data_IF_763678484502
#
_entry.id   IF_763678484502
#
_cell.length_a   1.000
_cell.length_b   1.000
_cell.length_c   1.000
_cell.angle_alpha   90.00
_cell.angle_beta   90.00
_cell.angle_gamma   90.00
#
_symmetry.space_group_name_H-M   'P 1'
#
loop_
_entity.id
_entity.type
_entity.pdbx_description
1 polymer ?
#
# COMPACT_ATOMS: atom_id res chain seq x y z
N UNK A 1 5.57 -14.66 24.99
CA UNK A 1 4.29 -13.95 25.33
C UNK A 1 4.66 -12.50 25.65
N UNK A 2 5.71 -12.01 26.83
CA UNK A 2 6.41 -10.80 26.64
C UNK A 2 6.84 -9.95 25.98
N UNK A 3 8.04 -10.55 25.24
CA UNK A 3 8.53 -10.41 23.63
C UNK A 3 7.48 -10.33 22.42
N UNK A 4 6.82 -10.76 22.08
CA UNK A 4 5.49 -10.71 21.54
C UNK A 4 4.75 -9.19 21.67
N UNK A 5 4.27 -9.00 23.02
CA UNK A 5 3.94 -7.21 22.94
C UNK A 5 4.53 -6.62 23.33
N UNK A 6 5.99 -6.34 23.66
CA UNK A 6 7.46 -5.74 23.29
C UNK A 6 7.23 -4.81 22.00
N UNK A 7 7.39 -6.38 21.21
CA UNK A 7 7.18 -5.88 19.59
C UNK A 7 6.46 -5.42 19.25
N UNK A 8 4.87 -5.78 19.43
CA UNK A 8 3.46 -5.34 18.90
C UNK A 8 3.53 -3.73 19.55
N UNK A 9 3.83 -3.55 20.74
CA UNK A 9 3.89 -2.06 20.92
C UNK A 9 5.34 -0.99 20.48
N UNK A 10 6.64 -1.21 20.13
CA UNK A 10 7.64 -1.11 19.43
C UNK A 10 7.10 -0.57 17.58
N UNK A 11 5.96 -1.68 17.66
CA UNK A 11 5.78 -1.59 16.00
C UNK A 11 4.23 -0.37 15.89
N UNK A 12 3.86 -0.85 17.01
CA UNK A 12 2.28 0.47 16.81
C UNK A 12 3.17 1.72 17.34
N UNK A 13 4.50 2.15 17.94
CA UNK A 13 4.83 3.46 18.35
C UNK A 13 5.62 4.17 17.10
N UNK A 14 5.87 2.88 16.03
CA UNK A 14 6.76 3.01 14.77
C UNK A 14 5.78 3.92 13.53
N UNK A 15 4.75 3.52 13.97
CA UNK A 15 3.53 3.32 12.72
C UNK A 15 2.13 4.37 13.24
N UNK A 16 1.95 4.17 14.66
CA UNK A 16 0.69 4.94 14.29
C UNK A 16 0.89 6.49 13.83
N UNK A 17 2.03 7.96 14.23
CA UNK A 17 2.02 8.72 13.45
C UNK A 17 1.93 9.03 12.28
N UNK A 18 2.31 7.83 11.60
CA UNK A 18 2.00 7.66 9.89
C UNK A 18 0.62 7.31 9.66
N UNK A 19 0.04 6.30 10.16
CA UNK A 19 -1.59 5.74 10.39
C UNK A 19 -2.48 7.70 10.58
N UNK A 20 -2.41 8.48 11.60
CA UNK A 20 -2.78 9.20 11.45
C UNK A 20 -2.36 10.52 10.25
N UNK A 21 -1.50 10.83 10.26
CA UNK A 21 -0.84 11.60 9.19
C UNK A 21 -1.83 11.15 8.07
N UNK A 22 -2.15 9.75 7.60
CA UNK A 22 -2.57 9.17 6.31
C UNK A 22 -4.24 9.65 6.67
N UNK A 23 -5.01 9.83 7.91
CA UNK A 23 -6.26 10.00 8.27
C UNK A 23 -6.33 11.41 8.00
N UNK A 24 -5.46 12.52 8.28
CA UNK A 24 -5.44 13.56 8.05
C UNK A 24 -5.24 14.31 6.86
N UNK A 25 -4.59 13.57 5.77
CA UNK A 25 -4.27 14.10 4.36
C UNK A 25 -6.00 13.46 3.66
N UNK A 26 -5.83 11.95 4.22
CA UNK A 26 -6.97 11.70 3.45
C UNK A 26 -8.45 12.51 3.75
N UNK A 27 -8.53 13.31 5.04
CA UNK A 27 -10.24 13.76 5.31
C UNK A 27 -9.62 14.68 4.76
N UNK A 28 -8.46 15.49 4.15
CA UNK A 28 -8.27 17.00 3.83
C UNK A 28 -8.56 16.58 2.24
N UNK A 29 -8.09 15.49 1.30
CA UNK A 29 -8.08 15.18 0.04
C UNK A 29 -9.74 15.23 -0.56
N UNK A 30 -10.85 14.58 0.67
CA UNK A 30 -11.52 14.38 0.67
C UNK A 30 -12.77 15.89 0.81
N UNK A 31 -12.04 16.92 1.56
CA UNK A 31 -13.05 17.99 1.70
C UNK A 31 -12.34 19.22 0.77
N UNK A 32 -10.99 19.39 0.53
CA UNK A 32 -10.46 20.32 -0.63
C UNK A 32 -10.89 20.13 -2.23
N UNK A 33 -10.35 18.84 -2.53
CA UNK A 33 -10.62 18.29 -3.81
C UNK A 33 -12.24 18.57 -4.37
N UNK A 34 -12.73 19.21 -5.49
CA UNK A 34 -14.34 19.42 -5.78
C UNK A 34 -14.84 17.36 -6.93
N UNK A 35 -15.54 16.86 -6.11
CA UNK A 35 -16.02 15.85 -6.34
C UNK A 35 -16.11 15.76 -7.63
N UNK A 36 -16.47 16.85 -8.43
CA UNK A 36 -16.84 16.82 -10.20
C UNK A 36 -15.61 16.70 -10.74
N UNK A 37 -14.46 17.78 -10.24
CA UNK A 37 -13.10 17.71 -11.20
C UNK A 37 -12.37 16.43 -10.85
N UNK A 38 -12.60 15.39 -9.60
CA UNK A 38 -12.26 14.09 -9.65
C UNK A 38 -13.05 13.15 -10.25
N UNK A 39 -14.18 13.30 -10.27
CA UNK A 39 -15.26 12.05 -11.41
C UNK A 39 -14.87 13.06 -12.97
N UNK A 40 -15.02 13.92 -13.04
CA UNK A 40 -13.92 14.11 -14.33
C UNK A 40 -12.66 13.83 -15.05
N UNK A 41 -11.98 13.95 -14.75
CA UNK A 41 -10.29 13.20 -14.58
C UNK A 41 -10.20 12.42 -14.28
N UNK A 42 -10.75 11.26 -13.23
CA UNK A 42 -10.18 10.07 -12.57
C UNK A 42 -11.82 9.08 -12.93
N UNK A 43 -12.62 9.44 -12.92
CA UNK A 43 -13.96 8.74 -12.89
C UNK A 43 -14.35 7.79 -14.31
N UNK A 44 -13.37 8.05 -15.28
CA UNK A 44 -13.51 7.43 -16.36
C UNK A 44 -12.52 5.87 -16.58
N UNK A 45 -13.34 4.75 -16.59
CA UNK A 45 -12.13 3.42 -16.50
C UNK A 45 -11.84 2.97 -17.94
N UNK A 46 -10.59 4.00 -18.11
CA UNK A 46 -9.94 4.45 -19.12
C UNK A 46 -8.36 4.20 -18.77
N UNK A 47 -7.47 3.46 -19.36
CA UNK A 47 -6.08 3.29 -18.79
C UNK A 47 -5.63 5.06 -18.06
N UNK A 48 -5.67 5.98 -19.34
CA UNK A 48 -5.06 6.84 -18.65
C UNK A 48 -5.44 8.15 -17.26
N UNK A 49 -6.85 7.30 -16.53
CA UNK A 49 -6.60 7.58 -15.57
C UNK A 49 -6.27 6.55 -14.51
N UNK A 50 -6.29 5.70 -14.81
CA UNK A 50 -5.29 4.69 -14.12
C UNK A 50 -3.56 5.44 -13.96
N UNK A 51 -2.46 5.68 -14.99
CA UNK A 51 -1.51 6.41 -15.25
C UNK A 51 -1.78 7.62 -14.46
N UNK A 52 -2.82 8.67 -14.96
CA UNK A 52 -2.95 9.79 -14.01
C UNK A 52 -2.80 9.44 -12.36
N UNK A 53 -3.93 8.27 -11.53
CA UNK A 53 -4.02 8.61 -11.02
C UNK A 53 -2.67 7.47 -9.77
N UNK A 54 -1.59 6.88 -10.90
CA UNK A 54 -0.48 7.07 -10.23
C UNK A 54 0.69 7.53 -10.38
N UNK A 55 0.17 8.74 -11.37
CA UNK A 55 1.48 10.13 -11.26
C UNK A 55 0.99 10.82 -10.01
N UNK A 56 -0.20 11.39 -9.85
CA UNK A 56 -0.49 12.02 -8.62
C UNK A 56 0.05 11.29 -6.63
N UNK A 57 0.28 10.25 -7.36
CA UNK A 57 0.92 9.60 -5.89
C UNK A 57 2.57 9.84 -6.04
N UNK A 58 3.02 10.21 -7.04
CA UNK A 58 4.77 10.53 -6.92
C UNK A 58 5.16 11.71 -5.92
N UNK A 59 4.08 12.83 -5.69
CA UNK A 59 4.54 14.06 -4.63
C UNK A 59 4.31 13.33 -3.43
N UNK A 60 3.04 12.29 -3.44
CA UNK A 60 2.62 11.88 -1.77
C UNK A 60 3.75 11.55 -0.92
N UNK A 61 4.71 10.69 -0.85
CA UNK A 61 5.42 9.72 -0.73
C UNK A 61 5.02 9.46 0.31
N UNK A 62 4.00 8.40 0.50
CA UNK A 62 2.98 7.87 1.87
C UNK A 62 3.45 6.47 1.31
N UNK A 63 3.32 5.78 3.07
CA UNK A 63 3.62 4.19 2.97
C UNK A 63 1.87 4.02 2.26
N UNK A 64 1.74 2.27 2.12
CA UNK A 64 0.55 1.63 2.18
C UNK A 64 -0.67 2.30 3.16
N UNK A 65 -0.18 2.33 4.47
CA UNK A 65 -0.64 2.67 4.79
C UNK A 65 -1.54 3.95 5.33
N UNK A 66 -0.79 5.20 4.80
CA UNK A 66 -1.25 6.28 4.61
C UNK A 66 -2.15 6.34 3.42
N UNK A 67 -1.82 5.84 2.29
CA UNK A 67 -2.48 6.11 0.98
C UNK A 67 -3.75 5.39 1.04
N UNK A 68 -3.66 4.17 1.90
CA UNK A 68 -5.11 3.61 2.05
C UNK A 68 -6.46 4.25 2.19
N UNK A 69 -6.62 5.29 3.26
CA UNK A 69 -7.36 5.88 3.50
C UNK A 69 -7.92 7.09 2.54
N UNK A 70 -6.46 7.51 1.61
CA UNK A 70 -7.02 8.62 0.69
C UNK A 70 -7.28 8.18 -0.21
N UNK A 71 -6.90 6.38 -0.74
CA UNK A 71 -7.46 5.95 -1.66
C UNK A 71 -9.43 4.96 -1.65
N UNK A 72 -8.96 5.14 -0.23
CA UNK A 72 -10.64 4.87 0.23
C UNK A 72 -11.86 5.94 -0.23
N UNK A 73 -11.25 7.30 0.39
CA UNK A 73 -11.53 8.74 -0.12
C UNK A 73 -11.92 8.57 -1.35
N UNK A 74 -10.91 8.72 -2.46
CA UNK A 74 -11.33 8.60 -3.84
C UNK A 74 -12.13 7.95 -4.63
N UNK A 75 -12.27 6.91 -3.79
CA UNK A 75 -13.51 5.55 -4.06
C UNK A 75 -15.08 6.40 -3.62
N UNK A 76 -15.03 6.83 -2.69
CA UNK A 76 -16.33 7.75 -1.95
C UNK A 76 -16.52 8.83 -3.02
N UNK A 77 -15.46 9.09 -3.88
CA UNK A 77 -16.02 10.60 -4.57
C UNK A 77 -15.93 10.22 -6.36
N UNK A 78 -16.49 8.64 -6.58
CA UNK A 78 -17.03 8.04 -7.86
C UNK A 78 -15.28 8.41 -8.60
N UNK A 79 -14.23 8.11 -8.22
CA UNK A 79 -13.04 7.76 -8.91
C UNK A 79 -12.61 6.23 -9.09
N UNK A 80 -12.65 6.01 -10.59
CA UNK A 80 -12.50 4.73 -10.59
C UNK A 80 -11.52 3.49 -9.83
N UNK A 81 -11.74 2.57 -9.91
CA UNK A 81 -11.09 1.29 -8.77
C UNK A 81 -10.10 1.36 -9.73
N UNK A 82 -9.54 1.36 -10.89
CA UNK A 82 -7.99 1.35 -11.43
C UNK A 82 -7.20 2.85 -10.66
N UNK A 83 -7.62 3.88 -11.11
CA UNK A 83 -7.17 4.88 -10.49
C UNK A 83 -6.83 5.33 -9.03
N UNK A 84 -7.55 4.72 -7.81
CA UNK A 84 -7.36 5.02 -7.02
C UNK A 84 -6.26 3.87 -6.48
N UNK A 85 -6.74 2.35 -7.04
CA UNK A 85 -5.55 1.24 -6.98
C UNK A 85 -4.17 1.84 -7.13
N UNK A 86 -4.17 2.38 -9.07
CA UNK A 86 -2.69 2.72 -9.51
C UNK A 86 -1.79 3.94 -7.57
N UNK A 87 -3.02 4.96 -7.35
CA UNK A 87 -2.69 6.01 -6.66
C UNK A 87 -1.63 5.51 -5.18
N UNK A 88 -2.63 4.22 -4.55
CA UNK A 88 -2.12 3.05 -3.49
C UNK A 88 -0.97 2.73 -3.72
N UNK A 89 -1.19 2.19 -4.70
CA UNK A 89 0.03 1.43 -5.07
C UNK A 89 1.78 1.94 -5.24
N UNK A 90 1.32 2.95 -6.28
CA UNK A 90 2.09 3.96 -6.79
C UNK A 90 3.11 4.42 -5.41
N UNK A 91 1.84 4.96 -4.41
CA UNK A 91 2.87 5.92 -3.69
C UNK A 91 4.13 5.42 -3.06
N UNK A 92 4.03 3.87 -2.30
CA UNK A 92 5.30 3.41 -1.66
C UNK A 92 6.26 2.95 -2.44
N UNK A 93 5.59 2.36 -3.94
CA UNK A 93 6.27 1.15 -4.71
C UNK A 93 7.40 2.37 -5.52
N UNK A 94 6.66 3.37 -6.02
CA UNK A 94 7.05 4.01 -6.99
C UNK A 94 7.70 5.88 -6.24
N UNK A 95 8.11 5.70 -5.15
CA UNK A 95 8.21 6.75 -3.83
C UNK A 95 9.74 7.14 -4.57
N UNK A 96 9.75 8.39 -5.18
CA UNK A 96 11.31 9.25 -5.84
C UNK A 96 12.19 8.65 -4.37
N UNK A 97 11.68 9.06 -3.29
CA UNK A 97 12.48 9.19 -2.14
C UNK A 97 13.51 7.70 -2.16
N UNK A 98 12.45 7.16 -1.71
CA UNK A 98 12.80 5.80 -1.60
C UNK A 98 13.63 5.13 -3.08
N UNK A 99 13.94 5.38 -3.66
CA UNK A 99 14.24 4.73 -4.81
C UNK A 99 15.70 5.52 -5.11
N UNK A 100 15.97 6.34 -4.74
CA UNK A 100 17.22 7.88 -4.14
C UNK A 100 17.92 7.02 -3.31
N UNK A 101 17.56 6.92 -2.46
CA UNK A 101 17.98 6.17 -0.52
C UNK A 101 18.12 4.78 -1.47
N UNK A 102 17.15 4.03 -1.65
CA UNK A 102 17.83 2.64 -2.30
C UNK A 102 19.18 2.38 -3.22
N UNK A 103 19.04 3.06 -4.07
CA UNK A 103 20.32 3.33 -5.18
C UNK A 103 21.63 3.81 -4.05
N UNK A 104 21.56 4.65 -3.11
CA UNK A 104 22.76 4.62 -2.59
C UNK A 104 23.12 3.63 -1.55
N UNK A 105 22.24 2.90 -1.00
CA UNK A 105 22.32 2.26 0.19
C UNK A 105 22.74 0.28 -0.57
N UNK A 106 22.01 0.34 -1.46
CA UNK A 106 21.73 -1.44 -2.25
C UNK A 106 22.43 -0.89 -3.67
N UNK A 107 22.57 -0.31 -4.18
CA UNK A 107 23.09 0.04 -5.63
C UNK A 107 21.97 0.45 -6.43
N UNK A 108 22.69 1.21 -7.57
CA UNK A 108 21.09 1.73 -8.75
C UNK A 108 20.56 0.11 -9.05
N UNK A 109 21.45 -1.02 -9.53
CA UNK A 109 20.81 -1.93 -10.29
C UNK A 109 19.34 -2.27 -9.37
N UNK A 110 19.42 -1.98 -8.62
CA UNK A 110 18.53 -2.82 -7.48
C UNK A 110 17.23 -1.29 -7.71
N UNK A 111 17.30 -0.19 -7.98
CA UNK A 111 17.02 1.16 -7.65
C UNK A 111 16.34 1.12 -8.99
N UNK A 112 16.80 0.53 -10.38
CA UNK A 112 16.52 0.70 -11.41
C UNK A 112 15.46 -1.17 -11.50
N UNK A 113 15.68 -1.83 -11.13
CA UNK A 113 14.94 -3.12 -11.24
C UNK A 113 13.31 -2.71 -10.62
N UNK A 114 13.29 -2.39 -9.69
CA UNK A 114 12.74 -1.47 -8.63
C UNK A 114 11.90 -0.81 -9.15
N UNK A 115 12.13 0.35 -10.14
CA UNK A 115 11.52 1.07 -11.01
C UNK A 115 10.74 0.72 -11.83
N UNK A 116 11.22 -0.38 -12.75
CA UNK A 116 11.03 -0.67 -13.95
C UNK A 116 9.83 -1.99 -13.58
N UNK A 117 9.74 -2.97 -12.55
CA UNK A 117 8.94 -3.57 -12.26
C UNK A 117 7.91 -3.04 -11.68
N UNK A 118 8.19 -2.12 -10.56
CA UNK A 118 7.23 -1.07 -10.03
C UNK A 118 5.98 -0.22 -11.07
N UNK A 119 6.66 0.29 -12.08
CA UNK A 119 6.04 0.81 -13.08
C UNK A 119 4.42 -0.46 -13.77
N UNK A 120 5.51 -1.42 -14.12
CA UNK A 120 4.80 -2.73 -14.82
C UNK A 120 3.68 -3.27 -13.90
N UNK A 121 4.12 -3.34 -12.62
CA UNK A 121 3.32 -3.39 -11.43
C UNK A 121 2.11 -2.73 -10.85
N UNK A 122 2.14 -1.43 -11.00
CA UNK A 122 0.96 -0.26 -10.70
C UNK A 122 0.23 -0.37 -11.65
N UNK A 123 1.01 0.03 -12.77
CA UNK A 123 -0.38 0.03 -13.72
C UNK A 123 -1.03 -1.31 -14.27
N UNK A 124 -0.19 -2.53 -14.76
CA UNK A 124 -0.49 -3.74 -15.19
C UNK A 124 -1.93 -4.45 -14.14
N UNK A 125 -1.37 -3.92 -12.95
CA UNK A 125 -2.47 -4.64 -11.47
C UNK A 125 -3.85 -3.74 -11.05
N UNK A 126 -3.10 -2.35 -11.65
CA UNK A 126 -4.63 -1.29 -11.33
C UNK A 126 -5.59 -1.60 -12.01
N UNK A 127 -4.64 -1.78 -13.70
CA UNK A 127 -5.33 -1.81 -15.01
C UNK A 127 -6.33 -3.15 -15.17
N UNK A 128 -5.73 -4.39 -14.35
CA UNK A 128 -6.32 -5.77 -14.91
C UNK A 128 -7.37 -5.98 -13.45
N UNK A 129 -6.99 -5.26 -12.35
CA UNK A 129 -8.14 -5.40 -11.35
C UNK A 129 -9.38 -4.87 -11.72
N UNK A 130 -9.45 -3.33 -12.32
CA UNK A 130 -10.34 -2.84 -12.70
C UNK A 130 -11.54 -3.34 -14.10
N UNK A 131 -10.38 -3.85 -14.73
CA UNK A 131 -11.44 -4.72 -16.14
C UNK A 131 -11.78 -6.21 -15.53
N UNK A 132 -11.04 -6.91 -14.56
CA UNK A 132 -11.56 -8.22 -13.82
C UNK A 132 -12.81 -7.58 -12.78
N UNK A 133 -12.85 -6.73 -11.97
CA UNK A 133 -13.62 -6.38 -11.02
C UNK A 133 -14.48 -5.20 -11.66
N UNK A 134 -15.41 -5.18 -12.93
CA UNK A 134 -15.71 -4.01 -13.55
C UNK A 134 -17.21 -4.19 -13.39
N UNK A 135 -17.97 -5.69 -12.90
CA UNK A 135 -18.90 -5.84 -13.10
C UNK A 135 -19.37 -6.10 -11.22
N UNK A 136 -17.94 -6.24 -11.01
CA UNK A 136 -18.72 -6.55 -8.84
C UNK A 136 -19.46 -5.56 -8.56
N UNK A 137 -20.89 -5.83 -7.71
CA UNK A 137 -21.09 -4.39 -6.89
C UNK A 137 -20.11 -4.05 -6.34
N UNK A 138 -20.95 -2.40 -6.40
CA UNK A 138 -19.46 -1.53 -5.47
C UNK A 138 -20.05 -1.62 -3.96
N UNK A 139 -18.67 -2.16 -3.22
CA UNK A 139 -19.56 -2.14 -1.55
C UNK A 139 -20.17 -1.18 -1.30
N UNK A 140 -21.36 -0.98 -0.94
CA UNK A 140 -22.20 0.10 -0.79
C UNK A 140 -21.22 0.73 0.15
N UNK A 141 -20.56 1.61 0.24
CA UNK A 141 -19.87 2.73 1.00
C UNK A 141 -21.13 3.18 1.86
N UNK A 142 -20.84 3.23 3.19
CA UNK A 142 -22.24 3.58 3.73
C UNK A 142 -21.71 5.24 3.13
N UNK A 143 -23.02 5.36 2.47
CA UNK A 143 -22.77 6.53 2.01
C UNK A 143 -23.05 7.97 3.48
N UNK A 144 -21.99 8.53 3.41
CA UNK A 144 -22.36 9.58 4.28
C UNK A 144 -23.81 9.86 3.49
N UNK A 145 -24.56 10.26 4.42
CA UNK A 145 -25.90 10.76 3.94
C UNK A 145 -25.79 11.57 2.88
N UNK A 146 -26.48 11.02 1.87
CA UNK A 146 -26.14 12.15 0.36
C UNK A 146 -26.35 13.64 0.84
N UNK A 147 -24.80 13.91 0.84
CA UNK A 147 -24.58 15.38 1.21
C UNK A 147 -24.75 15.82 -0.68
N UNK A 148 -26.58 15.92 -1.16
CA UNK A 148 -27.04 16.31 -2.19
C UNK A 148 -26.11 17.76 -2.32
N UNK A 149 -25.82 17.90 -3.65
CA UNK A 149 -24.84 18.75 -4.38
C UNK A 149 -25.32 20.46 -3.94
N UNK A 150 -26.32 20.66 -2.90
CA UNK A 150 -26.76 21.74 -1.73
C UNK A 150 -25.42 22.21 -1.21
N UNK A 151 -24.91 23.13 -1.97
CA UNK A 151 -23.73 23.30 -1.27
C UNK A 151 -24.18 23.46 0.43
N UNK A 152 -23.19 22.91 0.88
CA UNK A 152 -23.09 22.38 2.54
C UNK A 152 -22.78 24.29 2.97
N UNK A 153 -23.19 25.03 3.34
CA UNK A 153 -23.13 26.16 3.98
C UNK A 153 -22.13 26.44 5.20
N UNK A 154 -21.82 24.73 5.98
CA UNK A 154 -21.20 24.34 6.54
C UNK A 154 -20.02 25.11 6.83
N UNK A 155 -19.07 26.02 7.74
CA UNK A 155 -17.61 26.46 8.00
C UNK A 155 -16.74 25.23 7.82
N UNK A 156 -15.94 25.31 6.59
CA UNK A 156 -14.78 24.51 6.47
C UNK A 156 -14.56 23.91 7.19
N UNK A 157 -14.52 24.04 8.56
CA UNK A 157 -13.85 23.39 9.50
C UNK A 157 -14.69 22.40 10.07
N UNK A 158 -15.83 23.03 9.75
CA UNK A 158 -17.04 21.29 10.50
C UNK A 158 -16.87 20.36 9.37
N UNK A 159 -17.20 20.99 8.07
CA UNK A 159 -16.54 19.48 7.36
C UNK A 159 -15.77 18.49 6.98
N UNK A 160 -14.64 18.98 7.66
CA UNK A 160 -13.31 18.42 7.46
C UNK A 160 -13.63 17.83 8.61
N UNK A 161 -13.67 18.27 10.27
CA UNK A 161 -13.84 17.32 11.41
C UNK A 161 -15.02 16.48 11.26
N UNK A 162 -16.15 16.53 10.02
CA UNK A 162 -16.78 15.05 10.47
C UNK A 162 -16.29 14.31 9.46
N UNK A 163 -15.61 14.71 8.42
CA UNK A 163 -14.51 13.87 7.55
C UNK A 163 -13.84 13.22 7.96
N UNK A 164 -12.76 14.09 8.79
CA UNK A 164 -11.83 13.82 9.94
C UNK A 164 -12.44 12.33 10.94
N UNK A 165 -13.37 12.54 11.68
CA UNK A 165 -13.94 11.70 12.16
C UNK A 165 -14.59 10.36 12.06
N UNK A 166 -15.10 10.71 10.83
CA UNK A 166 -15.79 9.20 10.42
C UNK A 166 -14.68 8.50 9.43
N UNK A 167 -13.40 8.97 8.90
CA UNK A 167 -12.35 8.39 8.33
C UNK A 167 -11.64 7.42 9.44
N UNK A 168 -11.33 8.34 10.86
CA UNK A 168 -10.72 7.77 12.40
C UNK A 168 -11.38 7.03 12.66
N UNK A 169 -12.57 6.89 12.78
CA UNK A 169 -13.56 5.57 13.05
C UNK A 169 -13.38 4.56 12.52
N UNK A 170 -13.40 4.38 10.95
CA UNK A 170 -13.49 3.41 10.21
C UNK A 170 -12.06 3.05 10.19
N UNK A 171 -11.03 3.62 10.21
CA UNK A 171 -9.59 3.22 9.73
C UNK A 171 -8.98 2.61 11.12
N UNK A 172 -8.85 3.80 12.30
CA UNK A 172 -7.80 3.34 13.43
C UNK A 172 -8.11 1.51 14.02
N UNK A 173 -9.52 1.85 14.02
CA UNK A 173 -9.83 0.56 15.09
C UNK A 173 -8.74 -1.13 14.76
N UNK A 174 -9.34 -0.71 13.06
CA UNK A 174 -9.11 -1.93 12.42
C UNK A 174 -7.44 -1.98 12.25
N UNK A 175 -6.93 -0.66 11.96
CA UNK A 175 -5.33 -0.69 11.84
C UNK A 175 -4.95 -0.81 13.29
N UNK A 176 -4.82 -0.71 14.49
CA UNK A 176 -4.52 -1.16 15.90
C UNK A 176 -4.91 -2.45 15.72
N UNK A 177 -5.39 -3.27 15.45
CA UNK A 177 -5.95 -5.06 15.94
C UNK A 177 -4.98 -5.32 14.99
N UNK A 178 -4.85 -4.83 13.19
CA UNK A 178 -4.10 -5.90 12.59
C UNK A 178 -2.79 -5.59 13.00
N UNK A 179 -2.24 -4.30 13.67
CA UNK A 179 -1.06 -3.68 13.72
C UNK A 179 -0.56 -4.79 14.93
N UNK A 180 -1.25 -5.08 15.66
CA UNK A 180 -0.84 -5.78 17.00
C UNK A 180 -1.46 -7.44 16.96
N UNK A 181 -1.87 -8.03 16.21
CA UNK A 181 -2.00 -9.20 15.46
C UNK A 181 -0.95 -9.51 14.68
N UNK A 182 -0.54 -8.95 13.85
CA UNK A 182 1.26 -8.68 12.93
C UNK A 182 2.34 -8.90 14.02
N UNK A 183 2.43 -8.12 14.53
CA UNK A 183 3.30 -7.49 16.31
C UNK A 183 3.68 -9.33 17.03
N UNK A 184 2.37 -9.93 17.55
CA UNK A 184 2.56 -10.67 17.82
C UNK A 184 2.48 -12.28 17.22
N UNK A 185 2.07 -12.07 15.98
CA UNK A 185 2.52 -13.09 14.97
C UNK A 185 4.04 -13.31 14.48
N UNK A 186 5.17 -11.80 14.59
CA UNK A 186 5.97 -11.84 14.41
C UNK A 186 7.03 -12.73 14.97
N UNK A 187 7.09 -13.08 15.89
CA UNK A 187 7.69 -13.92 16.75
C UNK A 187 7.67 -15.51 16.32
N UNK A 188 6.62 -15.63 15.97
CA UNK A 188 6.15 -17.56 14.92
C UNK A 188 6.92 -16.91 13.43
N UNK A 189 6.67 -16.56 12.78
CA UNK A 189 6.52 -16.05 11.47
C UNK A 189 8.00 -15.80 11.35
N UNK A 190 9.17 -15.34 12.00
CA UNK A 190 10.53 -15.68 11.87
C UNK A 190 11.39 -16.19 13.12
N UNK A 191 10.97 -17.62 13.14
CA UNK A 191 11.96 -17.98 14.24
C UNK A 191 13.46 -18.47 13.65
N UNK A 192 14.25 -17.82 14.55
CA UNK A 192 15.30 -17.87 14.16
C UNK A 192 15.96 -18.08 12.76
N UNK A 193 16.03 -17.13 11.84
CA UNK A 193 16.45 -17.40 10.40
C UNK A 193 18.27 -17.37 10.66
N UNK A 194 18.26 -18.87 11.62
CA UNK A 194 19.92 -18.77 11.31
C UNK A 194 20.48 -19.43 10.46
N UNK A 195 19.52 -19.87 9.46
CA UNK A 195 19.93 -20.36 7.84
C UNK A 195 20.13 -19.61 6.88
N UNK A 196 21.33 -19.62 6.23
CA UNK A 196 21.16 -18.69 5.08
C UNK A 196 20.13 -19.02 4.26
N UNK A 197 19.79 -17.76 3.42
CA UNK A 197 18.39 -17.35 3.06
C UNK A 197 19.08 -17.54 1.32
N UNK A 198 18.95 -18.52 0.82
CA UNK A 198 19.45 -19.11 -0.61
C UNK A 198 18.60 -18.49 -1.49
N UNK A 199 19.49 -18.51 -2.83
CA UNK A 199 18.41 -17.50 -3.82
C UNK A 199 17.96 -18.78 -4.57
N UNK A 200 17.28 -19.65 -3.39
CA UNK A 200 15.89 -20.55 -3.63
C UNK A 200 14.76 -20.54 -4.44
N UNK A 201 13.87 -20.66 -5.11
CA UNK A 201 12.55 -20.15 -5.57
C UNK A 201 11.79 -20.24 -4.70
N UNK A 202 11.85 -21.46 -3.62
CA UNK A 202 11.02 -21.21 -2.52
C UNK A 202 11.04 -20.02 -1.18
N UNK A 203 12.41 -19.88 -1.35
CA UNK A 203 12.47 -18.45 -0.58
C UNK A 203 12.16 -17.33 -0.71
N UNK A 204 12.24 -17.41 -2.64
CA UNK A 204 11.72 -15.88 -3.01
C UNK A 204 10.33 -15.77 -2.77
N UNK A 205 9.11 -16.82 -3.09
CA UNK A 205 7.41 -17.10 -2.88
C UNK A 205 7.30 -16.69 -1.62
N UNK A 206 8.23 -17.39 -0.78
CA UNK A 206 7.81 -17.43 0.95
C UNK A 206 8.04 -16.41 1.33
N UNK A 207 9.20 -15.60 0.97
CA UNK A 207 9.33 -13.69 1.29
C UNK A 207 8.13 -12.81 0.67
N UNK A 208 8.05 -13.10 -0.84
CA UNK A 208 7.10 -12.38 -1.57
C UNK A 208 5.25 -12.81 -1.00
N UNK A 209 5.55 -14.02 -0.51
CA UNK A 209 4.15 -14.08 0.45
C UNK A 209 4.15 -13.13 1.97
N UNK A 210 5.15 -13.25 2.55
CA UNK A 210 5.47 -12.88 3.83
C UNK A 210 5.42 -11.40 3.94
N UNK A 211 6.13 -10.74 2.53
CA UNK A 211 6.37 -9.45 2.35
C UNK A 211 4.69 -8.47 2.51
N UNK A 212 3.22 -9.16 1.59
CA UNK A 212 2.63 -8.52 1.31
C UNK A 212 1.79 -8.44 2.68
N UNK A 213 2.10 -9.40 3.62
CA UNK A 213 1.65 -9.33 4.96
C UNK A 213 1.63 -8.02 6.47
N UNK A 214 3.32 -7.63 5.98
CA UNK A 214 3.84 -6.82 7.21
C UNK A 214 4.01 -5.58 6.55
N UNK A 215 3.56 -4.75 7.89
CA UNK A 215 3.55 -3.29 7.34
C UNK A 215 4.86 -2.96 7.55
N UNK A 216 5.66 -2.06 7.18
CA UNK A 216 6.94 -1.10 7.10
C UNK A 216 6.71 0.48 7.18
N UNK A 217 6.94 1.25 8.30
CA UNK A 217 7.34 2.74 8.00
C UNK A 217 8.02 3.13 6.68
N UNK A 218 7.72 3.63 5.50
CA UNK A 218 8.79 4.37 4.36
C UNK A 218 10.05 4.09 4.40
N UNK A 219 10.25 3.39 3.47
CA UNK A 219 11.64 3.37 3.10
C UNK A 219 12.66 2.09 4.36
N UNK A 220 11.92 1.81 5.42
CA UNK A 220 12.21 1.09 6.39
C UNK A 220 12.60 -0.50 5.22
N UNK A 221 12.27 -0.73 4.89
CA UNK A 221 12.75 -2.23 3.69
C UNK A 221 14.08 -2.18 3.56
N UNK A 222 14.92 -0.87 3.15
CA UNK A 222 15.88 -0.94 2.56
C UNK A 222 17.18 -1.12 3.41
N UNK A 223 17.22 -0.25 4.95
CA UNK A 223 17.90 -1.20 5.41
C UNK A 223 17.76 -2.31 6.15
N UNK A 224 16.36 -2.98 6.21
CA UNK A 224 16.18 -4.38 6.92
C UNK A 224 16.45 -5.11 5.99
N UNK A 225 16.32 -4.96 4.57
CA UNK A 225 17.27 -5.61 3.39
C UNK A 225 18.15 -6.08 3.30
N UNK A 226 19.11 -4.86 3.39
CA UNK A 226 20.56 -4.28 3.64
C UNK A 226 21.18 -5.76 4.57
N UNK A 227 20.55 -5.83 5.93
CA UNK A 227 21.06 -6.01 7.32
C UNK A 227 20.96 -7.70 6.53
N UNK A 228 19.69 -8.15 6.28
CA UNK A 228 19.55 -9.46 5.91
C UNK A 228 20.94 -9.88 4.17
N UNK A 229 20.71 -9.44 3.29
CA UNK A 229 22.05 -9.22 2.13
C UNK A 229 23.61 -9.40 3.20
N UNK A 230 23.72 -8.91 3.94
CA UNK A 230 25.02 -9.16 4.73
C UNK A 230 24.84 -10.14 5.51
N UNK A 231 23.46 -10.55 5.97
CA UNK A 231 23.65 -12.15 6.37
C UNK A 231 23.41 -13.18 5.85
N UNK A 232 23.79 -13.20 4.58
CA UNK A 232 23.54 -13.81 3.24
C UNK A 232 22.68 -14.19 2.42
N UNK A 233 21.60 -13.36 2.43
CA UNK A 233 20.60 -13.20 1.74
C UNK A 233 20.89 -12.70 0.34
N UNK A 234 20.48 -13.79 -0.48
CA UNK A 234 20.53 -13.95 -2.18
C UNK A 234 19.57 -12.33 -2.79
N UNK A 235 19.82 -12.27 -3.75
CA UNK A 235 19.69 -10.76 -4.42
C UNK A 235 18.47 -11.02 -5.27
N UNK A 236 17.88 -12.63 -5.44
CA UNK A 236 16.76 -13.07 -5.30
C UNK A 236 15.29 -12.40 -4.68
N UNK A 237 15.82 -13.18 -3.91
CA UNK A 237 14.73 -13.01 -1.81
C UNK A 237 14.52 -11.69 -1.68
N UNK A 238 16.01 -10.91 -1.53
CA UNK A 238 15.89 -9.46 -1.47
C UNK A 238 14.56 -8.61 -2.74
N UNK A 239 14.96 -8.73 -3.54
CA UNK A 239 14.27 -7.83 -4.57
C UNK A 239 12.99 -8.44 -4.43
N UNK A 240 11.88 -9.87 -4.19
CA UNK A 240 11.02 -10.00 -4.13
C UNK A 240 10.59 -9.14 -2.49
N UNK A 241 11.49 -9.18 -1.48
CA UNK A 241 11.24 -8.12 -0.62
C UNK A 241 10.66 -6.43 -0.41
N UNK A 242 11.93 -6.22 -1.10
CA UNK A 242 12.21 -4.90 -1.78
C UNK A 242 10.79 -4.38 -2.71
N UNK A 243 9.89 -5.65 -3.39
CA UNK A 243 9.01 -5.46 -4.38
C UNK A 243 7.32 -5.49 -3.86
N UNK A 244 7.23 -6.16 -2.72
CA UNK A 244 6.15 -6.96 -2.02
C UNK A 244 6.13 -6.09 -0.58
N UNK A 245 6.57 -5.76 0.18
CA UNK A 245 6.94 -5.17 1.93
C UNK A 245 5.97 -4.11 1.62
N UNK A 246 6.64 -2.57 0.25
CA UNK A 246 6.30 -1.50 0.40
C UNK A 246 4.67 -1.50 -0.35
N UNK A 247 4.70 -2.55 -1.31
CA UNK A 247 3.44 -2.21 -2.04
C UNK A 247 2.32 -2.57 -1.38
N UNK A 248 2.05 -3.85 -0.78
CA UNK A 248 0.18 -4.39 -0.19
C UNK A 248 1.01 -4.50 1.73
N UNK A 249 0.39 -4.45 2.37
CA UNK A 249 -0.28 -5.02 3.72
C UNK A 249 -0.96 -5.31 3.70
N UNK A 250 -1.51 -6.47 5.01
CA UNK A 250 -2.78 -6.81 5.70
C UNK A 250 -4.33 -5.82 6.26
N UNK A 251 -2.82 -4.95 7.06
CA UNK A 251 -4.04 -3.46 7.68
C UNK A 251 -4.44 -2.83 6.34
N UNK A 252 -3.46 -2.32 5.13
CA UNK A 252 -4.11 -1.60 4.30
C UNK A 252 -4.97 -2.22 3.66
N UNK A 253 -5.12 -3.68 3.48
CA UNK A 253 -6.23 -4.43 2.70
C UNK A 253 -7.76 -4.45 3.55
N UNK A 254 -7.34 -4.55 4.84
CA UNK A 254 -8.54 -4.46 5.36
C UNK A 254 -8.76 -3.18 6.09
N UNK A 255 -8.21 -1.74 6.12
CA UNK A 255 -9.02 -0.67 5.47
C UNK A 255 -9.31 -0.58 4.41
N UNK A 256 -8.96 -1.17 3.27
CA UNK A 256 -9.81 -0.92 1.81
C UNK A 256 -11.08 -1.67 1.59
N UNK A 257 -11.29 -2.17 2.57
CA UNK A 257 -12.31 -3.38 2.15
C UNK A 257 -13.93 -3.09 2.09
N UNK A 258 -13.79 -1.68 2.65
CA UNK A 258 -14.88 -0.98 2.51
C UNK A 258 -14.88 0.24 1.32
N UNK A 259 -14.44 -0.38 0.78
CA UNK A 259 -14.14 0.70 -0.47
C UNK A 259 -13.83 -0.14 -2.24
N UNK A 260 -13.39 -1.18 -1.37
CA UNK A 260 -12.99 -1.70 -2.83
C UNK A 260 -13.62 -3.09 -2.59
N UNK A 261 -13.79 -4.39 -3.50
CA UNK A 261 -14.76 -5.61 -3.35
C UNK A 261 -13.51 -6.74 -3.06
N UNK A 262 -13.95 -7.58 -2.17
CA UNK A 262 -12.93 -8.73 -1.66
C UNK A 262 -12.23 -9.13 -2.32
N UNK A 263 -12.92 -9.25 -3.77
CA UNK A 263 -12.45 -9.81 -5.36
C UNK A 263 -11.53 -9.28 -5.45
N UNK A 264 -11.25 -7.54 -5.79
CA UNK A 264 -10.64 -6.82 -6.27
C UNK A 264 -9.16 -6.76 -5.31
N UNK A 265 -9.45 -6.44 -3.79
CA UNK A 265 -8.36 -6.80 -2.99
C UNK A 265 -7.41 -8.37 -3.60
N UNK A 266 -8.01 -9.09 -3.17
CA UNK A 266 -7.22 -10.49 -2.91
C UNK A 266 -6.31 -10.20 -4.31
N UNK A 267 -7.01 -10.48 -5.50
CA UNK A 267 -6.28 -10.32 -7.06
C UNK A 267 -5.06 -9.08 -6.83
N UNK A 268 -5.49 -8.28 -6.15
CA UNK A 268 -4.31 -7.23 -6.05
C UNK A 268 -3.35 -7.61 -5.51
N UNK A 269 -3.64 -8.51 -4.21
CA UNK A 269 -2.33 -9.40 -2.92
C UNK A 269 -1.78 -9.90 -4.05
N UNK A 270 -2.49 -11.03 -4.51
CA UNK A 270 -2.09 -12.27 -5.81
C UNK A 270 -1.34 -11.59 -6.45
N UNK A 271 -1.59 -10.72 -7.40
CA UNK A 271 -0.78 -10.25 -8.73
C UNK A 271 0.13 -9.22 -7.96
N UNK A 272 0.44 -8.88 -7.03
CA UNK A 272 1.98 -8.52 -6.21
C UNK A 272 2.71 -9.34 -5.62
N UNK A 273 2.19 -10.31 -4.77
CA UNK A 273 3.05 -11.57 -4.91
C UNK A 273 3.84 -12.22 -5.93
N UNK A 274 2.84 -12.56 -7.30
CA UNK A 274 3.08 -12.76 -8.48
C UNK A 274 4.41 -11.73 -9.16
N UNK A 275 3.75 -10.61 -8.63
CA UNK A 275 5.12 -9.62 -9.40
C UNK A 275 6.66 -9.62 -8.62
N UNK A 276 6.25 -9.83 -7.00
CA UNK A 276 7.40 -10.06 -6.12
C UNK A 276 8.13 -11.19 -6.71
N UNK A 277 7.60 -12.21 -7.04
CA UNK A 277 8.49 -13.67 -7.34
C UNK A 277 8.81 -13.69 -8.78
N UNK A 278 8.12 -12.52 -9.52
CA UNK A 278 8.81 -12.72 -10.84
C UNK A 278 10.58 -11.69 -10.85
N UNK A 279 9.91 -10.56 -10.42
CA UNK A 279 11.21 -9.71 -9.84
C UNK A 279 12.14 -9.92 -9.13
N UNK A 280 12.06 -11.48 -8.03
CA UNK A 280 13.23 -12.23 -7.60
C UNK A 280 13.75 -12.84 -8.47
N UNK A 281 13.12 -13.70 -9.47
CA UNK A 281 13.67 -14.45 -10.27
C UNK A 281 14.72 -13.86 -11.02
N UNK A 282 14.00 -12.49 -11.54
CA UNK A 282 14.91 -11.62 -12.62
C UNK A 282 16.35 -11.20 -11.79
N UNK A 283 16.41 -11.45 -10.39
CA UNK A 283 17.07 -10.82 -9.29
C UNK A 283 18.22 -11.36 -9.65
N UNK A 284 17.33 -12.77 -9.53
CA UNK A 284 18.68 -14.15 -9.44
C UNK A 284 19.44 -14.08 -10.72
N UNK A 285 18.88 -13.97 -11.40
CA UNK A 285 20.01 -13.88 -12.78
C UNK A 285 20.96 -12.77 -13.49
N UNK A 286 20.42 -11.38 -12.97
CA UNK A 286 21.11 -10.01 -13.27
C UNK A 286 22.09 -9.69 -12.06
N UNK A 287 21.79 -10.17 -10.80
CA UNK A 287 22.74 -9.71 -9.36
C UNK A 287 23.36 -10.87 -9.02
#
# INVERSE_FOLDING_TARGET
WLAAWQYALVYFTAVWKAALLGVLLGSLVQVLIPRDWLARTLGHRRFSGTVLGALLALPGMMCTCCAAPVAAGMRRQSVSSGAALAFWLANPVLNPATLVFMGFVLGWPFAAIRLVAGVVMVLGIAWLVQRVTAQDPQPAAPQPPVMTAQSDERPFLARWGKALWALFWSTIPIYVLAVLALGAARVWLFPHADGAVDNSLLWIIGLAIVGCLFVIPTAAEIPIVQTMMLAGMGAGPALALLMTLPAVSLPSLLMLNKAFSARALCLTAALVVLCGVLTGVVGMGLL
#
